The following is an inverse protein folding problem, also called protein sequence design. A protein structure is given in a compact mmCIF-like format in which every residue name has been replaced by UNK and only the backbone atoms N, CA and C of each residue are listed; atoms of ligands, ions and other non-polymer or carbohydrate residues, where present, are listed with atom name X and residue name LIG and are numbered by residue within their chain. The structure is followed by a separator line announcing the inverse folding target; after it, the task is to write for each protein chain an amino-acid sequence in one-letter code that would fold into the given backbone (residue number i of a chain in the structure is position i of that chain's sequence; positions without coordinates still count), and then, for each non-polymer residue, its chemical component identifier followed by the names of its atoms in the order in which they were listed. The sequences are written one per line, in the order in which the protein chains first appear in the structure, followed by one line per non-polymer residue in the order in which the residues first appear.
data_IF_159776359431
#
_entry.id   IF_159776359431
#
_cell.length_a   1.000
_cell.length_b   1.000
_cell.length_c   1.000
_cell.angle_alpha   90.00
_cell.angle_beta   90.00
_cell.angle_gamma   90.00
#
_symmetry.space_group_name_H-M   'P 1'
#
loop_
_entity.id
_entity.type
_entity.pdbx_description
1 polymer ?
#
# COMPACT_ATOMS: atom_id res chain seq x y z
N UNK A 1 -4.77 -5.41 8.15
CA UNK A 1 -4.27 -5.55 8.84
C UNK A 1 -4.64 -5.70 10.79
N UNK A 2 -4.81 -6.49 11.22
CA UNK A 2 -5.19 -6.28 12.74
C UNK A 2 -4.45 -5.45 13.52
N UNK A 3 -4.65 -4.89 14.12
CA UNK A 3 -4.81 -3.35 15.12
C UNK A 3 -3.71 -3.91 16.03
N UNK A 4 -3.82 -5.37 16.41
CA UNK A 4 -2.41 -5.70 17.33
C UNK A 4 -1.31 -5.95 17.12
N UNK A 5 -1.15 -5.33 15.52
CA UNK A 5 0.35 -5.52 14.95
C UNK A 5 0.34 -3.66 14.28
N UNK A 6 -0.27 -3.37 14.32
CA UNK A 6 -0.54 -1.91 13.79
C UNK A 6 -0.09 -0.69 14.73
N UNK A 7 0.60 0.45 14.32
CA UNK A 7 0.82 1.19 15.68
C UNK A 7 -0.07 2.23 15.85
N UNK A 8 -1.21 2.44 15.24
CA UNK A 8 -2.64 3.08 16.22
C UNK A 8 -3.39 1.65 16.77
N UNK A 9 -2.84 0.87 16.85
CA UNK A 9 -3.71 0.02 17.76
C UNK A 9 -5.26 -0.28 16.80
N UNK A 10 -5.57 0.07 15.46
CA UNK A 10 -6.80 -0.09 14.89
C UNK A 10 -6.56 -1.14 13.95
N UNK A 11 -8.19 -1.53 13.12
CA UNK A 11 -7.48 -2.62 12.17
C UNK A 11 -7.72 -1.61 10.89
N UNK A 12 -6.78 -1.75 10.44
CA UNK A 12 -6.23 -1.47 9.13
C UNK A 12 -6.87 -2.17 7.79
N UNK A 13 -8.07 -1.18 6.83
CA UNK A 13 -8.89 -1.98 5.95
C UNK A 13 -7.96 -1.57 4.81
N UNK A 14 -7.55 -2.06 3.24
CA UNK A 14 -7.44 -0.72 2.95
C UNK A 14 -7.56 -1.86 1.06
N UNK A 15 -8.92 -1.50 0.80
CA UNK A 15 -9.76 -1.95 -0.44
C UNK A 15 -8.43 -1.80 -1.06
N UNK A 16 -8.28 -3.22 -2.61
CA UNK A 16 -7.64 -3.19 -3.48
C UNK A 16 -8.24 -3.26 -4.62
N UNK A 17 -7.64 -2.49 -6.00
CA UNK A 17 -8.47 -2.92 -7.17
C UNK A 17 -8.65 -3.86 -7.71
N UNK A 18 -8.70 -3.93 -8.89
CA UNK A 18 -8.71 -5.47 -9.43
C UNK A 18 -7.53 -6.10 -9.64
N UNK A 19 -6.86 -5.04 -10.53
CA UNK A 19 -5.18 -5.08 -11.29
C UNK A 19 -4.54 -5.64 -10.08
N UNK A 20 -4.73 -5.15 -8.76
CA UNK A 20 -3.80 -5.46 -7.79
C UNK A 20 -3.96 -6.79 -7.31
N UNK A 21 -5.65 -7.05 -7.26
CA UNK A 21 -5.72 -8.26 -6.94
C UNK A 21 -5.44 -9.44 -7.83
N UNK A 22 -5.14 -8.82 -8.98
CA UNK A 22 -4.60 -10.30 -10.20
C UNK A 22 -3.19 -10.87 -9.44
N UNK A 23 -2.62 -9.32 -9.47
CA UNK A 23 -0.78 -9.83 -9.92
C UNK A 23 -0.79 -10.30 -8.26
N UNK A 24 -1.07 -9.91 -7.40
CA UNK A 24 -1.21 -10.68 -6.14
C UNK A 24 -2.01 -12.35 -5.91
N UNK A 25 -2.75 -12.58 -7.13
CA UNK A 25 -3.19 -14.16 -7.20
C UNK A 25 -1.76 -15.01 -7.98
N UNK A 26 -1.58 -13.92 -8.58
CA UNK A 26 -0.45 -14.45 -9.76
C UNK A 26 0.84 -14.45 -8.84
N UNK A 27 1.26 -14.01 -8.10
CA UNK A 27 2.05 -13.70 -7.22
C UNK A 27 1.85 -15.02 -6.10
N UNK A 28 0.56 -15.38 -5.47
CA UNK A 28 0.20 -16.33 -4.96
C UNK A 28 0.43 -17.60 -5.10
N UNK A 29 0.03 -17.86 -6.45
CA UNK A 29 0.41 -19.02 -7.14
C UNK A 29 1.59 -19.06 -7.51
N UNK A 30 2.47 -18.71 -7.53
CA UNK A 30 4.15 -18.93 -7.46
C UNK A 30 4.53 -19.23 -6.09
N UNK A 31 3.87 -18.86 -5.12
CA UNK A 31 4.39 -19.01 -3.69
C UNK A 31 3.59 -20.59 -3.24
N UNK A 32 4.25 -21.13 -2.87
CA UNK A 32 4.14 -22.58 -1.63
C UNK A 32 4.24 -21.80 -0.60
N UNK A 33 4.75 -20.86 0.07
CA UNK A 33 4.48 -20.28 0.74
C UNK A 33 3.40 -20.01 2.14
N UNK A 34 3.14 -19.28 3.33
CA UNK A 34 1.63 -18.80 3.64
C UNK A 34 1.89 -17.63 3.52
N UNK A 35 2.86 -16.78 2.89
CA UNK A 35 3.03 -15.50 2.32
C UNK A 35 2.68 -15.46 0.71
N UNK A 36 2.49 -14.56 0.50
CA UNK A 36 2.04 -13.88 -0.71
C UNK A 36 2.91 -13.64 -1.63
N UNK A 37 3.93 -13.22 -1.04
CA UNK A 37 5.50 -13.24 -1.89
C UNK A 37 6.36 -13.95 -1.48
N UNK A 38 7.09 -14.63 -2.10
CA UNK A 38 8.37 -15.66 -1.32
C UNK A 38 9.62 -15.75 -2.07
N UNK A 39 10.53 -16.10 -1.27
CA UNK A 39 11.82 -16.47 -1.90
C UNK A 39 11.90 -17.77 -2.90
N UNK A 40 12.28 -17.97 -3.87
CA UNK A 40 12.43 -19.56 -4.10
C UNK A 40 10.84 -20.05 -4.13
N UNK A 41 10.17 -19.42 -4.15
CA UNK A 41 8.08 -19.74 -3.65
C UNK A 41 8.03 -20.80 -2.52
N UNK A 42 9.25 -20.68 -1.10
CA UNK A 42 8.40 -21.24 -0.12
C UNK A 42 8.99 -20.48 0.81
N UNK A 43 9.99 -19.90 1.30
CA UNK A 43 10.53 -19.19 2.03
C UNK A 43 10.05 -17.45 2.33
N UNK A 44 10.40 -17.04 3.73
CA UNK A 44 9.80 -16.14 4.01
C UNK A 44 11.29 -15.03 3.21
N UNK A 45 10.51 -13.87 2.93
CA UNK A 45 11.61 -12.55 2.57
C UNK A 45 11.50 -11.88 3.62
N UNK A 46 13.08 -11.40 4.39
CA UNK A 46 13.74 -10.48 5.45
C UNK A 46 13.53 -9.22 4.69
N UNK A 47 13.10 -8.43 5.60
CA UNK A 47 13.33 -6.83 5.48
C UNK A 47 14.49 -6.01 4.67
N UNK A 48 15.41 -7.25 5.33
CA UNK A 48 16.60 -6.68 4.72
C UNK A 48 16.63 -7.13 3.54
N UNK A 49 16.69 -7.98 2.83
CA UNK A 49 16.41 -8.23 1.22
C UNK A 49 15.41 -7.23 0.26
N UNK A 50 14.43 -6.94 0.88
CA UNK A 50 13.54 -5.79 0.30
C UNK A 50 14.08 -4.18 0.19
N UNK A 51 14.79 -4.38 1.09
CA UNK A 51 15.42 -2.82 1.52
C UNK A 51 16.91 -3.24 0.20
N UNK A 52 17.73 -4.19 0.06
CA UNK A 52 18.56 -4.20 -0.53
C UNK A 52 17.83 -3.86 -2.26
N UNK A 53 16.95 -4.80 -2.45
CA UNK A 53 16.26 -4.91 -3.64
C UNK A 53 16.17 -3.50 -4.09
N UNK A 54 15.30 -3.12 -3.36
CA UNK A 54 14.68 -0.75 -3.66
C UNK A 54 16.10 -0.73 -4.06
N UNK A 55 17.40 -1.14 -3.32
CA UNK A 55 18.74 0.32 -3.43
C UNK A 55 19.05 -0.36 -4.61
N UNK A 56 18.77 -1.67 -5.43
CA UNK A 56 19.47 -2.39 -6.46
C UNK A 56 18.78 -1.59 -7.50
N UNK A 57 17.17 -1.30 -7.53
CA UNK A 57 16.19 -1.22 -8.29
C UNK A 57 16.53 0.31 -8.51
N UNK A 58 17.05 1.35 -7.49
CA UNK A 58 17.36 2.73 -7.39
C UNK A 58 18.61 2.76 -8.09
N UNK A 59 19.81 1.91 -7.87
CA UNK A 59 20.86 2.17 -9.11
C UNK A 59 20.79 1.84 -10.40
N UNK A 60 19.59 0.86 -10.94
CA UNK A 60 19.62 0.22 -11.98
C UNK A 60 18.52 1.08 -12.78
N UNK A 61 17.41 2.24 -12.53
CA UNK A 61 17.30 3.17 -12.61
C UNK A 61 17.58 4.12 -12.74
N UNK A 62 18.93 4.53 -12.21
CA UNK A 62 19.79 5.69 -11.76
C UNK A 62 19.04 6.83 -10.83
N UNK A 63 17.99 6.55 -10.12
CA UNK A 63 17.42 7.78 -9.33
C UNK A 63 17.57 7.05 -8.22
N UNK A 64 17.98 7.80 -7.43
CA UNK A 64 18.15 7.74 -5.84
C UNK A 64 17.07 7.47 -5.25
N UNK A 65 16.26 6.00 -4.65
CA UNK A 65 15.01 6.05 -3.94
C UNK A 65 15.10 5.35 -2.77
N UNK A 66 14.41 5.78 -1.92
CA UNK A 66 13.67 4.29 -1.03
C UNK A 66 12.30 3.46 -0.79
N UNK A 67 12.16 2.58 0.11
CA UNK A 67 10.36 2.38 -0.32
C UNK A 67 9.76 3.14 0.62
N UNK A 68 10.49 4.01 1.68
CA UNK A 68 9.67 5.29 1.95
C UNK A 68 9.31 6.62 1.03
N UNK A 69 10.89 6.76 0.07
CA UNK A 69 9.92 7.88 -1.05
C UNK A 69 9.03 7.07 -1.71
N UNK A 70 9.24 5.75 -2.09
CA UNK A 70 7.88 5.28 -3.13
C UNK A 70 6.28 5.52 -2.46
N UNK A 71 6.10 5.60 -0.91
CA UNK A 71 4.75 5.89 -0.23
C UNK A 71 4.75 7.31 -0.05
N UNK A 72 5.90 7.83 -0.39
CA UNK A 72 5.16 9.29 -0.01
C UNK A 72 4.49 9.60 -1.55
N UNK A 73 5.59 9.42 -2.92
CA UNK A 73 4.99 9.22 -3.96
C UNK A 73 3.62 8.67 -4.13
N UNK A 74 3.45 7.43 -3.91
CA UNK A 74 2.11 7.21 -3.92
C UNK A 74 1.47 8.30 -3.28
N UNK A 75 1.38 9.18 -1.88
CA UNK A 75 0.74 10.23 -1.30
C UNK A 75 0.42 11.28 -2.23
N UNK A 76 1.85 11.23 -3.38
CA UNK A 76 2.12 13.09 -3.50
C UNK A 76 0.70 12.42 -4.84
N UNK A 77 0.67 11.31 -5.17
CA UNK A 77 0.38 11.10 -7.04
C UNK A 77 -1.39 10.95 -6.37
N UNK A 78 -1.66 10.55 -5.03
CA UNK A 78 -2.99 10.87 -4.95
C UNK A 78 -3.62 12.21 -4.64
N UNK A 79 -2.71 13.03 -4.26
CA UNK A 79 -3.09 14.38 -3.79
C UNK A 79 -2.93 15.36 -5.38
N UNK A 80 -2.18 14.85 -6.24
CA UNK A 80 -2.13 15.86 -7.68
C UNK A 80 -3.58 15.12 -8.43
N UNK A 81 -3.87 14.15 -7.74
CA UNK A 81 -5.56 13.38 -8.57
C UNK A 81 -6.30 14.02 -7.94
N UNK A 82 -6.06 15.19 -6.70
CA UNK A 82 -7.10 15.42 -6.24
C UNK A 82 -8.26 15.05 -5.02
N UNK A 83 -7.34 14.01 -4.68
CA UNK A 83 -7.90 12.91 -3.79
C UNK A 83 -7.82 14.03 -2.28
N UNK A 84 -8.91 13.82 -1.03
CA UNK A 84 -8.81 14.23 -0.21
C UNK A 84 -7.54 14.10 1.01
N UNK A 85 -7.14 15.04 1.52
CA UNK A 85 -5.69 14.58 2.11
C UNK A 85 -6.49 13.38 3.73
N UNK A 86 -7.75 13.48 4.07
CA UNK A 86 -8.44 12.66 4.90
C UNK A 86 -8.13 11.35 4.42
N UNK A 87 -8.18 11.07 3.25
CA UNK A 87 -8.88 9.59 2.26
C UNK A 87 -7.27 9.53 2.25
N UNK A 88 -5.98 10.35 1.95
CA UNK A 88 -4.55 9.76 1.66
C UNK A 88 -4.35 9.21 3.18
N UNK A 89 -4.34 9.97 4.15
CA UNK A 89 -4.00 9.67 5.59
C UNK A 89 -4.54 8.16 6.63
N UNK A 90 -5.69 8.07 5.60
CA UNK A 90 -6.74 7.11 5.91
C UNK A 90 -5.90 5.97 4.82
N UNK A 91 -5.73 5.90 3.44
CA UNK A 91 -4.45 4.72 2.69
C UNK A 91 -3.10 4.63 3.64
N UNK A 92 -2.46 5.62 4.13
CA UNK A 92 -1.27 5.68 4.49
C UNK A 92 -1.48 5.07 6.10
N UNK A 93 -2.75 4.64 6.49
CA UNK A 93 -2.94 4.11 8.27
C UNK A 93 -2.43 5.03 9.06
N UNK A 94 -2.10 6.17 8.61
CA UNK A 94 -2.09 7.84 9.54
C UNK A 94 -2.68 8.01 10.51
N UNK A 95 -2.57 7.89 12.29
CA UNK A 95 -3.87 8.29 13.21
C UNK A 95 -4.03 9.77 12.92
N UNK A 96 -5.28 9.48 12.68
CA UNK A 96 -6.51 10.55 12.74
C UNK A 96 -6.84 11.10 13.86
N UNK A 97 -6.65 12.81 14.10
CA UNK A 97 -7.01 13.26 15.42
C UNK A 97 -8.30 12.99 15.85
N UNK A 98 -8.60 13.02 17.26
CA UNK A 98 -10.02 12.71 17.95
C UNK A 98 -11.45 13.03 17.47
N UNK A 99 -11.26 14.13 16.79
CA UNK A 99 -12.72 14.43 16.08
C UNK A 99 -12.99 14.16 14.67
N UNK A 100 -14.03 13.41 15.40
CA UNK A 100 -14.81 12.85 13.89
C UNK A 100 -14.74 10.94 13.22
N UNK A 101 -14.20 10.33 14.50
CA UNK A 101 -13.74 9.19 14.31
C UNK A 101 -15.06 8.21 13.69
N UNK A 102 -16.57 7.80 13.91
CA UNK A 102 -17.33 7.49 13.48
C UNK A 102 -18.28 7.47 12.32
N UNK A 103 -18.60 9.15 11.93
CA UNK A 103 -19.42 9.38 10.91
C UNK A 103 -18.25 8.84 9.32
N UNK A 104 -16.71 9.67 9.96
CA UNK A 104 -15.85 9.58 8.47
C UNK A 104 -15.96 8.21 7.96
N UNK A 105 -16.05 7.08 8.92
CA UNK A 105 -14.88 5.70 8.80
C UNK A 105 -16.04 5.24 7.46
N UNK A 106 -17.40 5.44 7.20
CA UNK A 106 -18.20 4.58 6.50
C UNK A 106 -18.21 5.09 4.95
N UNK A 107 -18.14 6.96 4.75
CA UNK A 107 -18.01 7.46 3.74
C UNK A 107 -17.09 7.21 2.74
N UNK A 108 -15.80 7.21 4.08
CA UNK A 108 -14.38 7.42 3.57
C UNK A 108 -13.99 6.29 2.94
N UNK A 109 -14.52 4.99 3.52
CA UNK A 109 -13.93 3.20 3.10
C UNK A 109 -14.66 3.66 1.37
N UNK A 110 -15.86 4.03 0.90
CA UNK A 110 -16.02 4.35 -0.16
C UNK A 110 -15.04 5.22 -1.38
N UNK A 111 -14.60 6.43 -0.53
CA UNK A 111 -13.61 7.04 -1.20
C UNK A 111 -12.27 6.76 -1.53
N UNK A 112 -11.70 5.54 -0.32
CA UNK A 112 -10.73 5.21 -0.46
C UNK A 112 -10.43 4.12 -1.46
N UNK A 113 -11.83 3.26 -1.96
CA UNK A 113 -12.05 2.54 -3.11
C UNK A 113 -11.94 3.11 -4.06
N UNK A 114 -12.44 4.25 -4.42
CA UNK A 114 -12.58 5.25 -5.40
C UNK A 114 -10.87 5.73 -6.09
N UNK A 115 -10.61 6.29 -4.91
CA UNK A 115 -8.82 6.59 -4.95
C UNK A 115 -7.81 5.46 -5.25
N UNK A 116 -7.82 4.48 -4.64
CA UNK A 116 -7.38 3.29 -5.08
C UNK A 116 -7.07 2.83 -6.49
N UNK A 117 -8.77 2.58 -7.15
CA UNK A 117 -9.09 2.46 -8.42
C UNK A 117 -8.58 3.34 -9.62
N UNK A 118 -8.76 4.96 -9.22
CA UNK A 118 -8.20 5.37 -9.94
C UNK A 118 -6.99 5.41 -9.60
N UNK A 119 -6.06 5.37 -8.87
CA UNK A 119 -4.92 5.83 -9.11
C UNK A 119 -3.69 4.93 -9.61
N UNK A 120 -5.03 3.26 -9.28
CA UNK A 120 -4.29 1.90 -10.42
C UNK A 120 -4.52 2.45 -11.89
N UNK A 121 -5.61 2.71 -11.90
CA UNK A 121 -5.89 3.22 -13.41
C UNK A 121 -4.66 4.33 -14.22
N UNK A 122 -3.83 5.00 -13.49
CA UNK A 122 -2.71 5.45 -14.02
C UNK A 122 -1.10 4.74 -13.83
N UNK A 123 -1.13 4.01 -12.96
CA UNK A 123 0.13 3.13 -12.73
C UNK A 123 -0.17 1.70 -13.38
N UNK A 124 -1.16 1.30 -13.34
CA UNK A 124 -1.35 -0.10 -13.94
C UNK A 124 -1.96 -0.22 -15.94
N UNK A 125 -2.42 1.05 -15.86
CA UNK A 125 -3.01 1.27 -17.28
C UNK A 125 -2.59 1.67 -18.37
#
# INVERSE_FOLDING_TARGET
MPGSITKNGKDHRLPLSPQIVEILKEEKRLSKSPYVFSFGGDRFIPRRTINNWCSELSHKVGIKFTSHDLRKLAADSLQDMGINDDVIEMILNHSQGDLDKVYKQRYSQTQVRLAIDKWAGVVLG
#
